data_IF_615128105162
#
_entry.id   IF_615128105162
#
_cell.length_a   1.000
_cell.length_b   1.000
_cell.length_c   1.000
_cell.angle_alpha   90.00
_cell.angle_beta   90.00
_cell.angle_gamma   90.00
#
_symmetry.space_group_name_H-M   'P 1'
#
loop_
_entity.id
_entity.type
_entity.pdbx_description
1 polymer ?
#
# COMPACT_ATOMS: atom_id res chain seq x y z
N UNK A 1 1.67 8.44 3.79
CA UNK A 1 1.60 7.02 4.30
C UNK A 1 2.70 6.69 5.51
N UNK A 2 3.87 7.13 5.72
CA UNK A 2 4.83 7.30 7.02
C UNK A 2 4.40 7.95 8.05
N UNK A 3 4.05 8.57 7.82
CA UNK A 3 3.36 9.40 9.03
C UNK A 3 2.07 8.58 9.72
N UNK A 4 1.03 7.57 9.06
CA UNK A 4 0.22 7.11 9.12
C UNK A 4 0.60 5.60 10.23
N UNK A 5 1.73 4.88 9.65
CA UNK A 5 2.67 3.49 9.92
C UNK A 5 3.49 4.13 11.19
N UNK A 6 3.85 5.48 11.31
CA UNK A 6 4.94 5.95 12.02
C UNK A 6 3.78 6.09 13.64
N UNK A 7 2.38 6.49 13.69
CA UNK A 7 1.78 6.77 14.51
C UNK A 7 1.27 5.39 14.88
N UNK A 8 1.01 4.40 14.07
CA UNK A 8 0.68 2.96 14.74
C UNK A 8 1.67 2.34 15.10
N UNK A 9 2.83 2.42 14.38
CA UNK A 9 4.55 2.34 15.34
C UNK A 9 4.07 2.67 17.15
N UNK A 10 4.12 3.98 16.68
CA UNK A 10 4.49 4.62 18.16
C UNK A 10 3.12 4.16 19.25
N UNK A 11 2.19 4.14 18.90
CA UNK A 11 1.09 3.23 19.61
C UNK A 11 1.10 2.12 20.56
N UNK A 12 1.86 1.54 19.37
CA UNK A 12 1.43 -0.19 19.19
C UNK A 12 3.17 -0.59 20.03
N UNK A 13 4.26 0.30 19.99
CA UNK A 13 5.52 0.31 20.84
C UNK A 13 5.62 -0.15 22.34
N UNK A 14 4.94 0.50 23.27
CA UNK A 14 4.79 -0.01 24.51
C UNK A 14 4.18 -1.47 24.94
N UNK A 15 2.55 -1.54 24.21
CA UNK A 15 2.59 -3.24 23.97
C UNK A 15 3.44 -3.95 23.57
N UNK A 16 3.85 -3.47 22.99
CA UNK A 16 5.29 -4.46 22.17
C UNK A 16 6.44 -4.77 23.38
N UNK A 17 6.74 -3.80 23.83
CA UNK A 17 8.03 -3.97 24.91
C UNK A 17 7.25 -4.55 25.82
N UNK A 18 6.29 -4.50 26.42
CA UNK A 18 5.91 -4.93 27.68
C UNK A 18 5.65 -6.96 27.24
N UNK A 19 4.75 -7.10 26.07
CA UNK A 19 5.00 -8.29 25.81
C UNK A 19 6.24 -9.07 25.61
N UNK A 20 7.42 -8.43 25.19
CA UNK A 20 9.09 -9.00 24.98
C UNK A 20 9.36 -8.81 25.75
N UNK A 21 9.36 -8.32 27.32
CA UNK A 21 9.99 -7.78 28.14
C UNK A 21 9.58 -8.45 29.10
N UNK A 22 8.58 -9.55 29.15
CA UNK A 22 8.50 -10.34 30.27
C UNK A 22 8.82 -11.75 29.98
N UNK A 23 9.52 -12.69 31.18
CA UNK A 23 10.28 -14.05 31.14
C UNK A 23 8.69 -14.65 30.83
N UNK A 24 8.66 -15.16 29.61
CA UNK A 24 7.88 -16.09 29.15
C UNK A 24 8.06 -17.71 30.46
N UNK A 25 6.87 -18.01 30.96
CA UNK A 25 6.75 -18.92 31.54
C UNK A 25 6.48 -20.30 30.79
N UNK A 26 6.29 -20.34 30.00
CA UNK A 26 6.82 -21.42 28.66
C UNK A 26 7.52 -21.42 27.69
N UNK A 27 8.37 -22.07 27.05
CA UNK A 27 8.76 -21.71 25.67
C UNK A 27 9.16 -23.05 25.21
N UNK A 28 8.56 -23.18 23.83
CA UNK A 28 8.79 -24.57 23.15
C UNK A 28 9.96 -25.43 23.24
N UNK A 29 10.16 -26.66 23.24
CA UNK A 29 11.55 -27.13 23.14
C UNK A 29 12.12 -26.98 21.69
N UNK A 30 11.40 -27.07 20.58
CA UNK A 30 11.93 -27.03 19.34
C UNK A 30 11.02 -25.57 18.39
N UNK A 31 11.08 -24.63 19.77
CA UNK A 31 10.73 -23.34 18.62
C UNK A 31 11.61 -23.05 17.65
N UNK A 32 10.95 -22.49 16.45
CA UNK A 32 11.77 -22.43 15.07
C UNK A 32 11.66 -20.69 15.20
N UNK A 33 11.13 -20.19 15.77
CA UNK A 33 11.32 -18.37 15.97
C UNK A 33 11.21 -17.71 16.93
N UNK A 34 11.86 -17.08 17.18
CA UNK A 34 11.04 -15.98 18.57
C UNK A 34 11.55 -15.14 17.84
N UNK A 35 9.96 -14.23 18.03
CA UNK A 35 9.49 -12.49 17.83
C UNK A 35 10.44 -11.53 18.57
N UNK A 36 11.19 -10.71 18.41
CA UNK A 36 11.79 -9.63 18.90
C UNK A 36 11.50 -8.23 18.25
N UNK A 37 11.90 -7.21 18.87
CA UNK A 37 11.82 -6.02 19.19
C UNK A 37 12.17 -5.59 17.23
N UNK A 38 13.09 -6.00 17.18
CA UNK A 38 13.64 -5.87 15.54
C UNK A 38 13.05 -5.90 14.57
N UNK A 39 12.11 -7.46 14.85
CA UNK A 39 11.08 -8.20 13.79
C UNK A 39 9.78 -6.97 13.34
N UNK A 40 9.38 -6.27 14.91
CA UNK A 40 8.08 -5.49 14.78
C UNK A 40 9.25 -4.12 14.22
N UNK A 41 10.02 -3.66 14.23
CA UNK A 41 10.31 -1.84 14.27
C UNK A 41 10.77 -2.20 12.30
N UNK A 42 11.16 -3.55 12.26
CA UNK A 42 12.13 -3.88 10.82
C UNK A 42 9.97 -4.44 9.69
N UNK A 43 9.52 -5.15 10.71
CA UNK A 43 8.04 -5.56 9.48
C UNK A 43 7.15 -4.27 9.26
N UNK A 44 7.58 -3.17 10.23
CA UNK A 44 6.49 -1.67 9.56
C UNK A 44 6.95 -1.44 8.57
N UNK A 45 8.54 -0.86 8.79
CA UNK A 45 9.21 -0.19 8.03
C UNK A 45 9.71 -0.67 6.60
N UNK A 46 10.01 -2.07 6.16
CA UNK A 46 10.07 -2.88 5.15
C UNK A 46 10.00 -4.17 5.38
N UNK A 47 9.66 -5.43 4.41
CA UNK A 47 10.09 -6.96 4.47
C UNK A 47 12.04 -6.89 4.42
N UNK A 48 12.70 -6.14 4.74
CA UNK A 48 13.92 -6.88 4.38
C UNK A 48 14.75 -7.11 5.48
N UNK A 49 14.31 -8.39 5.82
CA UNK A 49 14.59 -8.73 7.80
C UNK A 49 14.97 -10.17 7.42
N UNK A 50 16.16 -9.95 7.57
CA UNK A 50 17.05 -11.88 7.40
C UNK A 50 16.30 -12.58 7.91
N UNK A 51 15.12 -13.15 7.55
CA UNK A 51 14.32 -14.51 7.82
C UNK A 51 13.17 -14.20 7.49
N UNK A 52 12.42 -12.63 7.37
CA UNK A 52 11.06 -12.76 7.10
C UNK A 52 10.63 -13.58 6.04
N UNK A 53 9.26 -14.58 6.55
CA UNK A 53 8.74 -15.35 5.09
C UNK A 53 8.05 -14.39 3.77
N UNK A 54 7.54 -13.09 4.60
CA UNK A 54 7.37 -12.05 4.04
C UNK A 54 8.09 -11.48 3.09
N UNK A 55 7.59 -10.89 2.02
CA UNK A 55 8.22 -10.28 0.88
C UNK A 55 8.21 -8.58 1.01
N UNK A 56 7.32 -8.21 1.84
CA UNK A 56 6.58 -6.57 2.19
C UNK A 56 6.18 -6.30 3.48
N UNK A 57 6.86 -5.35 4.26
CA UNK A 57 6.72 -4.94 5.40
C UNK A 57 5.08 -3.52 5.02
N UNK A 58 4.44 -3.63 6.50
CA UNK A 58 3.49 -2.47 6.48
C UNK A 58 3.57 -1.48 5.40
N UNK A 59 4.14 -0.65 5.98
CA UNK A 59 4.68 0.25 4.55
C UNK A 59 4.55 0.23 3.19
N UNK A 60 5.06 -0.63 2.65
CA UNK A 60 5.50 -1.37 1.52
C UNK A 60 4.04 -1.28 0.81
N UNK A 61 3.00 -2.58 1.52
CA UNK A 61 1.92 -3.20 1.12
C UNK A 61 0.98 -1.76 1.03
N UNK A 62 0.95 -0.89 2.18
CA UNK A 62 0.49 0.34 2.27
C UNK A 62 0.32 1.72 0.83
N UNK A 63 1.73 1.42 1.01
CA UNK A 63 2.33 2.27 -0.23
C UNK A 63 1.63 1.57 -1.77
N UNK A 64 1.76 0.34 -1.91
CA UNK A 64 1.69 0.23 -3.22
C UNK A 64 0.47 0.28 -3.77
N UNK A 65 -0.85 -0.14 -2.35
CA UNK A 65 -2.16 -0.28 -2.43
C UNK A 65 -2.64 0.97 -3.09
N UNK A 66 -1.93 2.32 -2.37
CA UNK A 66 -2.25 3.59 -2.32
C UNK A 66 -1.83 3.96 -3.17
N UNK A 67 -0.90 3.65 -4.31
CA UNK A 67 -0.14 4.14 -5.37
C UNK A 67 -1.04 3.69 -6.53
N UNK A 68 -1.29 2.55 -6.61
CA UNK A 68 -2.30 1.69 -7.52
C UNK A 68 -3.84 2.60 -7.39
N UNK A 69 -4.38 2.51 -6.77
CA UNK A 69 -5.58 3.90 -6.20
C UNK A 69 -5.10 5.14 -6.98
N UNK A 70 -4.62 5.50 -6.40
CA UNK A 70 -3.98 7.15 -7.19
C UNK A 70 -4.20 7.29 -8.56
N UNK A 71 -3.07 6.71 -9.00
CA UNK A 71 -2.93 5.86 -10.37
C UNK A 71 -4.22 5.87 -11.03
N UNK A 72 -4.88 4.82 -10.78
CA UNK A 72 -6.02 4.63 -11.13
C UNK A 72 -7.14 5.79 -11.54
N UNK A 73 -7.24 6.71 -10.43
CA UNK A 73 -7.95 7.72 -10.73
C UNK A 73 -7.58 9.23 -10.67
N UNK A 74 -6.33 9.13 -11.57
CA UNK A 74 -5.63 10.07 -11.31
C UNK A 74 -5.22 11.60 -10.58
N UNK A 75 -5.26 11.23 -9.29
CA UNK A 75 -5.51 11.42 -8.03
C UNK A 75 -4.15 11.81 -7.40
N UNK A 76 -3.46 12.32 -6.75
CA UNK A 76 -2.56 12.51 -6.03
C UNK A 76 -2.55 12.64 -4.23
N UNK A 77 -1.89 12.00 -3.30
CA UNK A 77 -2.05 11.83 -2.21
C UNK A 77 -1.35 12.75 -1.59
N UNK A 78 -2.33 13.50 -0.83
CA UNK A 78 -2.28 14.51 0.15
C UNK A 78 -0.83 14.41 0.53
N UNK A 79 0.63 15.49 -0.02
CA UNK A 79 2.02 15.24 0.91
C UNK A 79 2.28 16.27 1.81
N UNK A 80 1.11 16.98 2.23
CA UNK A 80 1.62 18.10 3.48
C UNK A 80 -0.35 17.79 4.51
N UNK A 81 -0.27 17.44 5.54
CA UNK A 81 -1.33 17.21 6.21
C UNK A 81 -1.88 19.11 6.46
N UNK A 82 -3.17 18.77 6.28
CA UNK A 82 -3.51 20.08 6.61
C UNK A 82 -3.50 20.84 8.03
N UNK A 83 -3.06 21.29 8.39
CA UNK A 83 -3.25 22.38 9.42
C UNK A 83 -4.76 22.47 9.97
N UNK A 84 -4.75 22.85 11.40
CA UNK A 84 -6.24 22.87 11.71
C UNK A 84 -7.01 24.50 10.51
N UNK A 85 -5.42 25.12 10.55
CA UNK A 85 -6.12 26.69 10.03
C UNK A 85 -6.72 26.28 8.42
N UNK A 86 -5.75 25.14 8.06
CA UNK A 86 -5.89 24.70 6.32
C UNK A 86 -6.64 23.80 6.16
N UNK A 87 -7.39 23.15 7.25
CA UNK A 87 -8.39 22.10 6.85
C UNK A 87 -9.52 23.35 7.04
N UNK A 88 -9.53 23.59 7.82
CA UNK A 88 -10.65 24.95 7.56
C UNK A 88 -11.04 25.76 6.69
N UNK A 89 -10.11 26.25 5.81
CA UNK A 89 -10.29 26.75 4.67
C UNK A 89 -11.13 25.61 3.60
N UNK A 90 -10.36 24.57 3.68
CA UNK A 90 -10.99 23.81 2.14
C UNK A 90 -12.95 23.45 2.35
N UNK A 91 -13.02 23.14 4.22
CA UNK A 91 -14.07 23.09 3.95
C UNK A 91 -15.53 24.03 3.08
N UNK A 92 -14.63 25.34 2.89
CA UNK A 92 -16.02 26.03 1.97
C UNK A 92 -15.77 25.65 0.70
N UNK A 93 -14.93 24.55 -0.42
CA UNK A 93 -15.00 23.94 -1.26
C UNK A 93 -15.16 22.90 -1.26
N UNK A 94 -15.35 22.19 -0.17
CA UNK A 94 -16.18 21.08 0.16
C UNK A 94 -17.95 20.93 -0.18
N UNK A 95 -17.82 20.98 -1.43
CA UNK A 95 -19.89 21.01 -1.41
C UNK A 95 -20.59 19.98 -0.84
N UNK A 96 -21.25 20.14 -0.15
CA UNK A 96 -22.31 18.49 0.53
C UNK A 96 -22.70 17.56 -0.97
N UNK A 97 -22.00 16.85 -1.37
CA UNK A 97 -22.54 15.48 -2.18
C UNK A 97 -23.99 15.64 -2.31
N UNK A 98 -25.23 16.28 -2.77
CA UNK A 98 -26.40 15.80 -2.89
C UNK A 98 -26.90 14.68 -3.04
N UNK A 99 -27.81 13.76 -2.77
CA UNK A 99 -27.93 12.88 -2.84
C UNK A 99 -29.25 12.32 -4.39
N UNK A 100 -29.28 13.53 -4.82
CA UNK A 100 -29.85 14.07 -5.98
C UNK A 100 -28.94 14.36 -7.48
N UNK A 101 -27.87 14.45 -6.83
CA UNK A 101 -26.96 14.84 -7.79
C UNK A 101 -26.70 13.56 -9.28
N UNK A 102 -26.81 13.69 -10.34
CA UNK A 102 -26.49 12.72 -10.93
C UNK A 102 -24.82 12.80 -10.80
N UNK A 103 -24.68 11.06 -11.20
CA UNK A 103 -23.17 11.05 -11.33
C UNK A 103 -22.47 11.58 -12.62
N UNK A 104 -21.35 12.31 -11.82
CA UNK A 104 -20.69 13.18 -13.34
C UNK A 104 -19.23 12.22 -12.99
N UNK A 105 -18.95 11.52 -14.11
CA UNK A 105 -17.66 10.71 -14.37
C UNK A 105 -16.40 11.94 -14.69
N UNK A 106 -16.73 12.67 -14.82
CA UNK A 106 -15.66 14.16 -14.72
C UNK A 106 -14.99 14.99 -13.84
N UNK A 107 -15.63 15.23 -12.79
CA UNK A 107 -15.83 15.87 -11.43
C UNK A 107 -15.03 15.71 -10.41
N UNK A 108 -14.08 14.41 -10.50
CA UNK A 108 -12.69 14.37 -10.14
C UNK A 108 -12.01 14.08 -10.83
N UNK A 109 -11.89 14.00 -12.32
CA UNK A 109 -10.56 13.66 -13.37
C UNK A 109 -9.94 15.28 -13.73
N UNK A 110 -8.46 15.15 -12.77
CA UNK A 110 -7.78 16.61 -13.68
C UNK A 110 -7.65 15.80 -14.72
N UNK A 111 -7.76 16.23 -15.68
CA UNK A 111 -8.39 16.07 -17.48
C UNK A 111 -6.51 16.74 -17.78
N UNK A 112 -5.66 16.13 -17.09
CA UNK A 112 -4.51 16.45 -18.21
C UNK A 112 -4.99 15.41 -19.58
N UNK A 113 -5.32 16.09 -20.85
CA UNK A 113 -5.62 15.39 -21.82
C UNK A 113 -4.34 14.01 -22.45
N UNK A 114 -3.14 14.19 -21.73
CA UNK A 114 -2.53 12.75 -22.22
C UNK A 114 -2.10 12.13 -21.16
N UNK A 115 -3.29 11.38 -19.88
CA UNK A 115 -3.06 10.41 -19.13
C UNK A 115 -3.80 9.01 -19.96
N UNK A 116 -2.98 8.69 -20.71
CA UNK A 116 -3.51 7.66 -21.27
C UNK A 116 -3.74 6.75 -19.86
N UNK A 117 -4.43 6.07 -19.59
CA UNK A 117 -5.35 4.57 -19.00
C UNK A 117 -3.93 4.10 -19.06
N UNK A 118 -3.16 4.23 -19.55
CA UNK A 118 -2.21 2.18 -19.83
C UNK A 118 -2.03 1.71 -18.59
N UNK A 119 -3.37 1.09 -18.23
CA UNK A 119 -2.38 -0.11 -16.83
C UNK A 119 -1.39 -0.65 -17.53
N UNK A 120 -0.68 -0.34 -16.66
CA UNK A 120 0.78 -1.53 -16.93
C UNK A 120 0.48 -3.06 -17.06
N UNK A 121 -0.66 -3.46 -16.33
CA UNK A 121 -1.26 -4.49 -16.55
C UNK A 121 -1.77 -4.95 -17.42
N UNK A 122 -2.16 -4.30 -18.67
CA UNK A 122 -2.50 -4.69 -20.02
C UNK A 122 -1.56 -4.39 -21.15
N UNK A 123 0.20 -4.08 -21.00
CA UNK A 123 0.69 -4.06 -21.68
C UNK A 123 1.32 -5.56 -20.80
N UNK A 124 1.57 -5.71 -19.95
CA UNK A 124 2.02 -7.15 -19.01
C UNK A 124 1.41 -8.61 -20.07
N UNK A 125 -0.03 -8.27 -19.97
CA UNK A 125 -1.03 -8.98 -20.03
C UNK A 125 -0.55 -9.39 -22.02
N UNK A 126 -0.41 -8.31 -22.67
CA UNK A 126 0.03 -8.09 -24.25
C UNK A 126 0.73 -9.20 -24.25
N UNK A 127 2.42 -8.61 -23.73
CA UNK A 127 3.27 -9.86 -23.56
C UNK A 127 3.02 -11.08 -23.17
N UNK A 128 2.37 -11.50 -21.90
CA UNK A 128 2.43 -12.69 -21.65
C UNK A 128 1.57 -13.31 -22.65
N UNK A 129 0.80 -12.69 -23.24
CA UNK A 129 -0.10 -13.09 -24.26
C UNK A 129 0.50 -13.91 -25.88
N UNK A 130 1.76 -12.94 -25.71
CA UNK A 130 2.56 -13.07 -27.24
C UNK A 130 3.59 -14.29 -26.87
N UNK A 131 4.04 -14.21 -25.53
CA UNK A 131 4.95 -14.89 -25.33
C UNK A 131 4.63 -16.58 -25.12
N UNK A 132 3.21 -16.86 -24.64
CA UNK A 132 2.54 -18.04 -24.73
C UNK A 132 1.88 -18.54 -25.97
N UNK A 133 2.25 -17.73 -27.22
CA UNK A 133 1.59 -18.00 -28.85
C UNK A 133 3.00 -18.66 -29.07
N UNK A 134 4.23 -17.97 -28.36
CA UNK A 134 5.61 -18.33 -29.25
C UNK A 134 6.36 -19.70 -28.79
N UNK A 135 5.97 -19.77 -27.50
CA UNK A 135 5.82 -21.05 -26.61
C UNK A 135 5.06 -22.03 -27.54
N UNK A 136 3.67 -22.12 -27.88
CA UNK A 136 2.67 -23.04 -28.12
C UNK A 136 3.29 -22.88 -29.91
N UNK A 137 3.65 -22.36 -30.80
CA UNK A 137 3.85 -22.54 -31.84
C UNK A 137 5.62 -23.43 -32.37
N UNK A 138 6.65 -22.98 -30.96
CA UNK A 138 7.68 -23.90 -31.14
C UNK A 138 7.47 -24.90 -30.34
N UNK A 139 6.15 -25.62 -29.65
CA UNK A 139 5.85 -26.70 -29.47
C UNK A 139 5.06 -27.41 -30.71
N UNK A 140 4.43 -26.97 -31.00
CA UNK A 140 3.68 -28.04 -32.28
C UNK A 140 4.69 -28.00 -33.27
N UNK A 141 5.67 -27.50 -33.89
CA UNK A 141 6.43 -27.26 -35.09
C UNK A 141 7.25 -28.10 -34.76
N UNK A 142 7.64 -28.59 -33.40
CA UNK A 142 8.76 -29.93 -32.95
C UNK A 142 8.03 -31.00 -33.00
#
# INVERSE_FOLDING_TARGET
MKRKTDGYKDRLTEEMQWDLGITRLYTALNSQYQFTMDDFNYGIESANYEGSKFFFGILDWTTLICDTVCKQFNIQYDKTAYTPETAAAVQQDTKPIDPGSKYDPEANLNTNANAESGSEMNLANIALAILAVAISLTIFFL
#
